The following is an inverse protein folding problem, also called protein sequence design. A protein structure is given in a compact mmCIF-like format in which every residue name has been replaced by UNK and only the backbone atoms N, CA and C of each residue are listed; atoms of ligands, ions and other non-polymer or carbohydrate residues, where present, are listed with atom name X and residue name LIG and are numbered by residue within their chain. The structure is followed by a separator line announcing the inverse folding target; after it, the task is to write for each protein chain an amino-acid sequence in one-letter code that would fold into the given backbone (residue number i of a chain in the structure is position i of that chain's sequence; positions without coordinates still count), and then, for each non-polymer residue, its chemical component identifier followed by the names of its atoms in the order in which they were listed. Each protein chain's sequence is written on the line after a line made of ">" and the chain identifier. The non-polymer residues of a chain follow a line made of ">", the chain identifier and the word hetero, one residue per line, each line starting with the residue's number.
data_IF_227188364443
#
_entry.id   IF_227188364443
#
_cell.length_a   1.000
_cell.length_b   1.000
_cell.length_c   1.000
_cell.angle_alpha   90.00
_cell.angle_beta   90.00
_cell.angle_gamma   90.00
#
_symmetry.space_group_name_H-M   'P 1'
#
loop_
_entity.id
_entity.type
_entity.pdbx_description
1 polymer ?
#
# COMPACT_ATOMS: atom_id res chain seq x y z
N UNK A 1 -30.66 -52.34 24.25
CA UNK A 1 -29.12 -52.69 23.95
C UNK A 1 -29.29 -52.08 22.13
N UNK A 2 -28.45 -50.80 22.48
CA UNK A 2 -27.75 -50.11 21.55
C UNK A 2 -27.48 -49.00 21.71
N UNK A 3 -26.37 -48.81 22.25
CA UNK A 3 -25.79 -47.32 22.65
C UNK A 3 -24.77 -46.96 21.34
N UNK A 4 -24.95 -45.82 20.88
CA UNK A 4 -24.16 -45.67 20.17
C UNK A 4 -23.74 -43.68 20.32
N UNK A 5 -22.69 -43.92 20.83
CA UNK A 5 -21.98 -42.86 21.24
C UNK A 5 -21.41 -42.08 19.65
N UNK A 6 -21.86 -40.83 19.69
CA UNK A 6 -20.71 -40.16 18.73
C UNK A 6 -20.92 -38.95 19.46
N UNK A 7 -19.42 -38.75 20.24
CA UNK A 7 -18.70 -37.69 20.65
C UNK A 7 -17.55 -37.90 19.49
N UNK A 8 -17.90 -37.11 18.45
CA UNK A 8 -16.63 -36.25 17.97
C UNK A 8 -16.36 -35.17 18.16
N UNK A 9 -16.00 -34.93 19.35
CA UNK A 9 -15.29 -33.47 19.24
C UNK A 9 -14.36 -32.84 18.06
N UNK A 10 -15.17 -32.24 17.17
CA UNK A 10 -13.49 -31.93 16.53
C UNK A 10 -12.47 -31.19 16.85
N UNK A 11 -11.22 -32.34 17.46
CA UNK A 11 -10.16 -31.19 17.25
C UNK A 11 -9.76 -30.18 15.80
N UNK A 12 -10.39 -29.02 16.26
CA UNK A 12 -9.26 -28.04 15.63
C UNK A 12 -7.59 -27.88 16.03
N UNK A 13 -6.75 -28.05 15.18
CA UNK A 13 -5.24 -27.86 15.29
C UNK A 13 -5.41 -26.72 16.68
N UNK A 14 -4.36 -26.74 17.30
CA UNK A 14 -4.41 -25.87 18.81
C UNK A 14 -3.89 -24.35 17.72
N UNK A 15 -2.80 -24.53 17.04
CA UNK A 15 -2.20 -23.60 16.25
C UNK A 15 -3.54 -22.50 15.35
N UNK A 16 -4.62 -23.06 14.73
CA UNK A 16 -5.71 -22.56 14.16
C UNK A 16 -6.32 -21.67 15.17
N UNK A 17 -6.70 -22.10 16.81
CA UNK A 17 -7.24 -21.38 17.77
C UNK A 17 -6.31 -20.03 18.69
N UNK A 18 -4.99 -20.63 18.16
CA UNK A 18 -4.10 -19.38 19.05
C UNK A 18 -3.97 -18.33 18.01
N UNK A 19 -3.81 -18.47 16.55
CA UNK A 19 -3.79 -17.74 15.35
C UNK A 19 -4.75 -16.63 15.42
N UNK A 20 -6.33 -17.26 16.00
CA UNK A 20 -7.15 -16.62 15.92
C UNK A 20 -7.61 -15.73 17.18
N UNK A 21 -6.92 -16.17 18.12
CA UNK A 21 -7.33 -15.22 19.54
C UNK A 21 -6.52 -14.40 18.98
N UNK A 22 -5.16 -14.03 18.72
CA UNK A 22 -3.52 -13.23 18.56
C UNK A 22 -4.64 -11.92 17.81
N UNK A 23 -5.53 -12.80 16.39
CA UNK A 23 -5.69 -11.52 15.32
C UNK A 23 -7.26 -10.80 16.45
N UNK A 24 -8.02 -11.51 17.13
CA UNK A 24 -9.08 -11.21 17.63
C UNK A 24 -8.55 -10.19 18.67
N UNK A 25 -7.46 -10.68 19.39
CA UNK A 25 -6.71 -9.45 20.44
C UNK A 25 -6.52 -8.01 20.33
N UNK A 26 -5.09 -8.69 18.56
CA UNK A 26 -4.99 -7.13 17.73
C UNK A 26 -6.13 -6.18 17.21
N UNK A 27 -7.06 -6.86 16.69
CA UNK A 27 -8.44 -6.10 15.87
C UNK A 27 -9.17 -5.30 17.43
N UNK A 28 -8.97 -5.57 18.38
CA UNK A 28 -9.59 -4.77 19.68
C UNK A 28 -8.65 -3.75 20.26
N UNK A 29 -7.34 -3.72 19.77
CA UNK A 29 -6.20 -3.06 20.79
C UNK A 29 -6.59 -1.74 19.49
N UNK A 30 -6.79 -2.36 18.10
CA UNK A 30 -6.76 -1.32 17.27
C UNK A 30 -8.23 -0.37 17.01
N UNK A 31 -9.06 -1.36 17.70
CA UNK A 31 -10.40 -0.74 17.74
C UNK A 31 -10.38 0.19 18.99
N UNK A 32 -9.81 -0.25 20.08
CA UNK A 32 -9.84 0.47 21.18
C UNK A 32 -8.57 2.19 21.00
N UNK A 33 -7.87 1.76 20.20
CA UNK A 33 -7.14 2.86 20.23
C UNK A 33 -7.41 3.92 18.63
N UNK A 34 -8.97 3.76 18.37
CA UNK A 34 -9.27 4.34 17.41
C UNK A 34 -8.32 4.39 15.83
N UNK A 35 -7.46 3.32 15.73
CA UNK A 35 -6.48 3.52 14.62
C UNK A 35 -7.15 3.36 12.78
N UNK A 36 -8.58 2.76 13.09
CA UNK A 36 -9.28 3.41 11.63
C UNK A 36 -9.60 4.80 11.27
N UNK A 37 -9.60 5.78 12.72
CA UNK A 37 -9.75 7.35 12.37
C UNK A 37 -8.10 7.36 11.85
N UNK A 38 -6.95 7.29 12.13
CA UNK A 38 -5.81 7.79 11.45
C UNK A 38 -5.52 6.94 10.03
N UNK A 39 -6.26 5.69 9.81
CA UNK A 39 -6.05 5.11 8.38
C UNK A 39 -6.96 6.33 7.27
N UNK A 40 -8.28 6.63 8.28
CA UNK A 40 -9.10 7.75 7.57
C UNK A 40 -8.53 8.86 6.99
N UNK A 41 -8.01 9.39 8.19
CA UNK A 41 -7.17 10.66 8.01
C UNK A 41 -6.16 10.60 7.09
N UNK A 42 -5.15 9.51 7.00
CA UNK A 42 -4.13 9.01 6.07
C UNK A 42 -5.03 8.98 4.65
N UNK A 43 -5.72 8.53 4.36
CA UNK A 43 -6.48 8.13 3.09
C UNK A 43 -7.29 9.50 2.64
N UNK A 44 -7.36 10.22 3.37
CA UNK A 44 -7.81 11.89 3.10
C UNK A 44 -6.75 12.52 2.43
N UNK A 45 -5.42 12.36 2.90
CA UNK A 45 -3.91 12.83 2.03
C UNK A 45 -3.95 12.37 0.94
N UNK A 46 -4.58 11.53 0.19
CA UNK A 46 -4.04 10.49 -0.69
C UNK A 46 -4.46 11.56 -1.38
N UNK A 47 -3.61 11.80 -3.08
CA UNK A 47 -4.05 12.53 -4.49
C UNK A 47 -4.43 11.37 -5.20
N UNK A 48 -4.44 10.15 -4.78
CA UNK A 48 -5.36 8.97 -5.79
C UNK A 48 -5.59 7.85 -5.67
N UNK A 49 -6.51 7.05 -5.88
CA UNK A 49 -7.39 5.60 -5.29
C UNK A 49 -6.41 5.02 -5.07
N UNK A 50 -5.47 4.45 -5.65
CA UNK A 50 -4.66 3.29 -4.93
C UNK A 50 -3.72 3.97 -4.46
N UNK A 51 -3.45 5.04 -3.63
CA UNK A 51 -2.77 5.32 -2.72
C UNK A 51 -4.00 5.47 -1.48
N UNK A 52 -5.15 5.84 -1.43
CA UNK A 52 -6.26 5.99 -0.36
C UNK A 52 -6.63 3.75 -0.23
N UNK A 53 -6.70 3.28 -0.82
CA UNK A 53 -6.69 2.07 -0.89
C UNK A 53 -5.38 1.73 0.20
N UNK A 54 -4.20 2.06 -0.62
CA UNK A 54 -3.08 1.40 0.49
C UNK A 54 -3.34 1.87 2.21
N UNK A 55 -3.56 3.45 1.88
CA UNK A 55 -3.51 4.00 3.36
C UNK A 55 -4.50 2.94 4.29
N UNK A 56 -6.01 2.85 3.78
CA UNK A 56 -6.92 2.23 4.25
C UNK A 56 -6.51 0.88 4.75
N UNK A 57 -5.04 0.18 3.81
CA UNK A 57 -5.17 -1.25 3.80
C UNK A 57 -3.91 -1.67 4.96
N UNK A 58 -3.43 -0.09 5.60
CA UNK A 58 -2.33 -0.22 6.19
C UNK A 58 -2.50 -1.14 7.95
N UNK A 59 -1.44 -1.73 7.90
CA UNK A 59 -1.46 -2.36 9.50
C UNK A 59 -0.03 -2.13 10.19
N UNK A 60 -0.23 -2.36 11.48
CA UNK A 60 1.04 -2.41 12.47
C UNK A 60 1.78 -3.27 12.02
N UNK A 61 3.18 -2.87 11.75
CA UNK A 61 4.30 -4.02 12.02
C UNK A 61 5.17 -3.99 13.23
N UNK A 62 5.42 -5.09 13.53
CA UNK A 62 6.12 -5.64 14.89
C UNK A 62 7.65 -5.72 13.96
N UNK A 63 7.85 -5.97 13.31
CA UNK A 63 9.46 -5.99 12.70
C UNK A 63 10.78 -4.54 12.53
N UNK A 64 11.22 -4.86 13.48
CA UNK A 64 11.94 -3.10 13.70
C UNK A 64 12.98 -2.85 12.63
N UNK A 65 12.94 -3.70 11.84
CA UNK A 65 13.91 -3.40 10.58
C UNK A 65 13.32 -2.86 9.55
N UNK A 66 12.12 -3.35 9.07
CA UNK A 66 10.69 -3.36 8.12
C UNK A 66 10.61 -1.73 8.93
N UNK A 67 10.11 -1.53 10.14
CA UNK A 67 9.78 -0.49 10.44
C UNK A 67 11.05 1.02 11.08
N UNK A 68 12.49 0.94 10.68
CA UNK A 68 12.99 1.89 10.55
C UNK A 68 13.16 2.31 9.24
N UNK A 69 12.96 1.31 8.12
CA UNK A 69 12.93 1.44 6.59
C UNK A 69 11.88 2.23 6.38
N UNK A 70 10.65 1.86 6.78
CA UNK A 70 9.55 2.68 6.41
C UNK A 70 9.55 3.98 7.44
N UNK A 71 10.13 4.37 8.02
CA UNK A 71 10.10 5.40 8.56
C UNK A 71 11.40 6.68 7.87
N UNK A 72 12.12 5.54 7.71
CA UNK A 72 12.94 6.59 6.61
C UNK A 72 12.69 6.78 5.46
N UNK A 73 12.22 6.20 4.87
CA UNK A 73 11.70 6.73 3.33
C UNK A 73 10.47 7.74 3.65
N UNK A 74 9.80 7.37 4.73
CA UNK A 74 8.96 8.89 5.52
C UNK A 74 9.43 9.72 5.40
N UNK A 75 10.72 9.86 6.37
CA UNK A 75 11.16 10.94 6.26
C UNK A 75 12.37 11.74 5.57
N UNK A 76 12.78 10.66 4.35
CA UNK A 76 13.33 11.40 3.11
C UNK A 76 12.39 11.86 2.11
N UNK A 77 11.18 11.33 1.89
CA UNK A 77 10.43 11.81 1.16
C UNK A 77 9.34 13.14 1.92
N UNK A 78 9.58 13.63 2.99
CA UNK A 78 9.41 14.70 3.82
C UNK A 78 10.57 15.99 3.76
N UNK A 79 11.69 14.98 4.09
CA UNK A 79 12.89 16.36 2.83
C UNK A 79 12.45 16.57 1.99
N UNK A 80 12.65 15.71 0.68
CA UNK A 80 12.82 15.84 -0.93
C UNK A 80 11.06 16.89 -1.06
N UNK A 81 10.09 16.91 -0.50
CA UNK A 81 9.17 17.42 -0.70
C UNK A 81 9.04 19.19 -0.34
N UNK A 82 9.94 19.11 1.05
CA UNK A 82 10.72 20.70 1.32
C UNK A 82 11.38 21.56 0.70
N UNK A 83 12.23 20.66 0.09
CA UNK A 83 13.20 21.54 -0.64
C UNK A 83 12.70 21.43 -2.41
N UNK A 84 12.01 20.39 -3.14
CA UNK A 84 11.33 20.61 -4.54
C UNK A 84 9.85 21.13 -4.39
N UNK A 85 9.43 20.98 -3.23
CA UNK A 85 7.85 21.06 -3.45
C UNK A 85 7.01 19.69 -3.32
N UNK A 86 5.74 19.77 -3.73
CA UNK A 86 5.13 18.25 -3.40
C UNK A 86 5.09 18.23 -4.74
N UNK A 87 5.50 16.88 -5.11
CA UNK A 87 4.82 16.20 -6.50
C UNK A 87 3.85 16.36 -6.96
N UNK A 88 3.40 16.26 -8.32
CA UNK A 88 2.14 16.15 -8.82
C UNK A 88 1.74 15.05 -9.12
N UNK A 89 0.54 14.37 -8.51
CA UNK A 89 0.18 12.95 -9.47
C UNK A 89 -1.55 13.36 -9.21
N UNK A 90 -1.30 14.36 -10.16
CA UNK A 90 -2.57 14.57 -11.20
C UNK A 90 -2.61 13.67 -12.45
N UNK A 91 -3.93 13.50 -12.95
CA UNK A 91 -4.24 12.95 -13.88
C UNK A 91 -3.62 11.25 -13.69
N UNK A 92 -3.45 11.28 -12.72
CA UNK A 92 -3.26 9.01 -12.23
C UNK A 92 -5.06 8.87 -12.39
N UNK A 93 -5.36 7.86 -13.39
CA UNK A 93 -6.49 7.26 -13.44
C UNK A 93 -6.10 5.63 -12.87
N UNK A 94 -7.15 4.84 -12.42
CA UNK A 94 -7.09 3.53 -12.18
C UNK A 94 -7.18 2.53 -13.55
N UNK A 95 -6.00 2.51 -13.89
CA UNK A 95 -6.26 1.16 -15.51
C UNK A 95 -6.19 0.06 -15.40
N UNK A 96 -6.18 -0.57 -13.75
CA UNK A 96 -6.24 -1.88 -13.51
C UNK A 96 -6.91 -3.14 -14.02
N UNK A 97 -8.44 -2.36 -14.26
CA UNK A 97 -9.34 -3.69 -15.39
C UNK A 97 -9.33 -3.02 -16.78
N UNK A 98 -8.82 -2.34 -17.19
CA UNK A 98 -8.10 -2.22 -18.44
C UNK A 98 -6.60 -2.76 -19.09
N UNK A 99 -6.02 -3.29 -17.82
CA UNK A 99 -4.78 -4.06 -17.89
C UNK A 99 -5.06 -5.14 -17.87
N UNK A 100 -6.07 -5.76 -16.83
CA UNK A 100 -6.56 -6.70 -16.79
C UNK A 100 -7.54 -7.21 -18.28
N UNK A 101 -7.67 -6.72 -18.59
CA UNK A 101 -8.53 -7.02 -20.01
C UNK A 101 -7.38 -6.97 -21.23
N UNK A 102 -6.71 -6.61 -21.52
CA UNK A 102 -5.22 -6.28 -22.16
C UNK A 102 -4.44 -7.94 -22.15
N UNK A 103 -4.78 -8.04 -20.91
CA UNK A 103 -3.93 -9.20 -20.32
C UNK A 103 -4.80 -10.58 -21.55
N UNK A 104 -5.51 -10.77 -21.48
CA UNK A 104 -6.95 -11.63 -21.83
C UNK A 104 -7.36 -11.47 -23.25
N UNK A 105 -6.24 -10.53 -23.91
CA UNK A 105 -6.21 -10.17 -25.07
C UNK A 105 -7.70 -9.09 -25.76
N UNK A 106 -8.30 -8.88 -24.42
CA UNK A 106 -9.47 -7.75 -24.97
C UNK A 106 -8.91 -6.36 -25.66
N UNK A 107 -9.68 -5.82 -27.07
CA UNK A 107 -9.29 -4.68 -27.13
C UNK A 107 -9.30 -3.20 -26.21
N UNK A 108 -8.68 -2.71 -26.20
CA UNK A 108 -8.73 -1.66 -25.41
C UNK A 108 -9.21 0.00 -26.52
N UNK A 109 -10.24 0.41 -26.15
CA UNK A 109 -10.61 1.44 -26.43
C UNK A 109 -10.24 2.72 -26.54
N UNK A 110 -9.87 4.11 -27.27
CA UNK A 110 -8.81 5.09 -27.35
C UNK A 110 -8.93 5.59 -26.09
N UNK A 111 -9.93 5.96 -24.94
CA UNK A 111 -9.94 6.52 -24.15
C UNK A 111 -9.06 5.44 -22.74
N UNK A 112 -8.89 4.35 -23.20
CA UNK A 112 -8.41 3.58 -21.83
C UNK A 112 -7.08 3.64 -22.33
N UNK A 113 -6.21 3.53 -23.55
CA UNK A 113 -5.16 4.03 -24.10
C UNK A 113 -4.59 5.48 -23.90
N UNK A 114 -5.32 6.36 -23.80
CA UNK A 114 -5.35 7.84 -23.67
C UNK A 114 -4.90 7.81 -21.23
N UNK A 115 -5.81 7.40 -21.29
CA UNK A 115 -5.56 6.89 -19.72
C UNK A 115 -4.44 6.48 -19.43
N UNK A 116 -4.06 5.13 -19.61
CA UNK A 116 -3.00 4.86 -19.59
C UNK A 116 -1.44 5.22 -19.74
N UNK A 117 -2.01 6.31 -21.06
CA UNK A 117 -0.54 7.22 -21.13
C UNK A 117 -0.41 7.71 -20.46
N UNK A 118 -1.54 8.69 -20.04
CA UNK A 118 -1.02 9.89 -18.23
C UNK A 118 -0.59 9.14 -17.64
N UNK A 119 -0.76 7.87 -17.29
CA UNK A 119 -0.03 7.23 -16.04
C UNK A 119 0.89 7.38 -16.12
N UNK A 120 1.52 6.60 -17.34
CA UNK A 120 2.75 7.04 -17.61
C UNK A 120 3.63 7.77 -18.14
N UNK A 121 2.88 8.87 -18.07
CA UNK A 121 3.44 9.89 -18.01
C UNK A 121 3.76 10.92 -16.78
N UNK A 122 2.79 10.58 -15.68
CA UNK A 122 2.92 11.20 -14.29
C UNK A 122 4.02 10.00 -14.04
N UNK A 123 4.22 8.71 -14.10
CA UNK A 123 5.11 8.03 -13.61
C UNK A 123 6.79 8.79 -14.15
N UNK A 124 6.85 9.32 -15.29
CA UNK A 124 8.26 9.48 -15.72
C UNK A 124 8.33 11.17 -15.03
N UNK A 125 7.32 11.87 -15.04
CA UNK A 125 7.52 12.97 -14.24
C UNK A 125 8.19 12.64 -12.68
N UNK A 126 7.40 11.94 -12.01
CA UNK A 126 7.92 11.63 -10.63
C UNK A 126 8.96 10.84 -10.60
N UNK A 127 9.56 10.40 -11.51
CA UNK A 127 10.88 9.69 -11.86
C UNK A 127 11.97 11.10 -12.35
N UNK A 128 11.79 11.87 -13.04
CA UNK A 128 12.10 12.90 -13.24
C UNK A 128 12.69 14.37 -12.02
N UNK A 129 10.96 14.09 -11.43
CA UNK A 129 11.37 15.20 -10.10
C UNK A 129 12.29 14.47 -8.95
N UNK A 130 12.53 13.28 -8.88
CA UNK A 130 12.74 12.50 -7.99
C UNK A 130 14.45 12.76 -8.83
N UNK A 131 15.22 12.19 -9.94
CA UNK A 131 16.56 12.35 -10.13
C UNK A 131 17.01 13.75 -10.82
N UNK A 132 16.36 14.78 -10.79
CA UNK A 132 16.91 16.38 -11.38
C UNK A 132 17.72 16.75 -10.82
N UNK A 133 18.26 16.83 -9.77
CA UNK A 133 19.17 17.05 -8.67
C UNK A 133 20.07 15.86 -8.33
N UNK A 134 19.78 14.82 -8.43
CA UNK A 134 20.95 13.83 -8.16
C UNK A 134 22.13 13.19 -9.24
N UNK A 135 21.51 14.27 -10.37
CA UNK A 135 23.02 14.38 -11.21
C UNK A 135 24.13 15.05 -11.00
N UNK A 136 23.90 15.83 -9.66
CA UNK A 136 25.51 16.85 -8.68
C UNK A 136 25.84 15.93 -7.76
N UNK A 137 25.10 14.48 -7.41
CA UNK A 137 26.12 13.97 -6.25
C UNK A 137 25.67 13.97 -5.15
N UNK A 138 24.10 13.64 -5.20
CA UNK A 138 23.28 13.65 -4.04
C UNK A 138 23.27 12.54 -3.58
N UNK A 139 23.41 12.74 -2.04
CA UNK A 139 23.53 10.68 -1.33
C UNK A 139 22.52 10.05 -1.49
N UNK A 140 22.62 8.97 -1.12
CA UNK A 140 22.01 7.87 -1.42
C UNK A 140 20.73 7.43 -0.37
N UNK A 141 19.49 7.82 -1.03
CA UNK A 141 18.45 8.12 -0.26
C UNK A 141 17.60 6.82 0.11
N UNK A 142 16.35 6.38 1.17
CA UNK A 142 15.59 5.48 1.09
C UNK A 142 15.05 5.16 0.27
N UNK A 143 14.89 6.18 -0.62
CA UNK A 143 13.31 5.94 -1.75
C UNK A 143 14.36 5.68 -3.52
N UNK A 144 15.61 5.84 -2.90
CA UNK A 144 16.01 5.40 -4.26
C UNK A 144 15.21 3.54 -4.85
N UNK A 145 14.92 2.67 -3.77
CA UNK A 145 14.36 1.30 -4.08
C UNK A 145 13.32 1.50 -4.19
N UNK A 146 12.39 2.47 -4.53
CA UNK A 146 11.35 3.15 -4.76
C UNK A 146 11.16 3.63 -6.46
N UNK A 147 11.82 4.16 -6.95
CA UNK A 147 12.27 5.04 -8.01
C UNK A 147 13.24 4.04 -8.62
N UNK A 148 13.95 3.11 -8.58
CA UNK A 148 14.53 2.29 -9.42
C UNK A 148 14.27 1.26 -10.34
#
# INVERSE_FOLDING_TARGET
>A
MNDIGYNQATDLPTDLLTENRAEASEAKALHTLEYNKILDMLADCAETEGAREMALSLRPDFEPERIKKKLAQTTDAKKLASIKGRPSFGGIKDVRSALERAEKSAVLSTRELLDIAEVLNVARRLVDYYYTDKRGGLEKTSLDEIFA
#
